data_IF_130889516268
#
_entry.id   IF_130889516268
#
_cell.length_a   1.000
_cell.length_b   1.000
_cell.length_c   1.000
_cell.angle_alpha   90.00
_cell.angle_beta   90.00
_cell.angle_gamma   90.00
#
_symmetry.space_group_name_H-M   'P 1'
#
loop_
_entity.id
_entity.type
_entity.pdbx_description
1 polymer ?
#
# COMPACT_ATOMS: atom_id res chain seq x y z
N UNK A 1 14.43 0.08 -1.39
CA UNK A 1 14.07 0.38 -2.34
C UNK A 1 12.57 -1.16 -2.63
N UNK A 2 11.40 -0.55 -2.42
CA UNK A 2 10.13 -1.38 -2.30
C UNK A 2 9.02 -1.13 -2.39
N UNK A 3 8.15 -2.07 -2.23
CA UNK A 3 6.55 -1.05 -2.50
C UNK A 3 6.20 -0.31 -1.10
N UNK A 4 6.63 -0.35 -0.06
CA UNK A 4 6.02 0.52 1.56
C UNK A 4 6.15 1.71 0.87
N UNK A 5 6.82 2.65 0.47
CA UNK A 5 6.07 3.76 -0.61
C UNK A 5 4.87 3.67 -1.39
N UNK A 6 4.47 3.23 -2.44
CA UNK A 6 2.98 2.87 -2.60
C UNK A 6 2.21 2.14 -1.47
N UNK A 7 2.48 1.34 -0.73
CA UNK A 7 1.09 0.67 0.23
C UNK A 7 1.20 1.79 1.64
N UNK A 8 2.37 2.38 1.89
CA UNK A 8 1.89 3.23 3.19
C UNK A 8 1.41 4.77 2.61
N UNK A 9 1.88 5.06 1.43
CA UNK A 9 1.53 6.55 1.31
C UNK A 9 1.99 7.65 2.08
N UNK A 10 1.27 8.62 2.18
CA UNK A 10 0.86 9.65 3.30
C UNK A 10 0.63 9.01 4.81
N UNK A 11 0.52 7.78 5.00
CA UNK A 11 -0.22 7.09 6.02
C UNK A 11 0.51 6.41 7.17
N UNK A 12 2.19 6.84 6.60
CA UNK A 12 3.51 6.92 7.92
C UNK A 12 4.68 7.48 7.24
N UNK A 13 5.80 7.87 7.97
CA UNK A 13 6.77 7.66 7.74
C UNK A 13 7.81 7.33 7.13
N UNK A 14 8.17 7.40 5.74
CA UNK A 14 9.25 6.64 5.36
C UNK A 14 10.51 6.98 5.75
N UNK A 15 11.30 6.14 5.67
CA UNK A 15 12.51 6.27 6.95
C UNK A 15 13.98 5.61 5.09
N UNK A 16 15.78 5.83 5.46
CA UNK A 16 16.34 5.38 4.98
C UNK A 16 16.29 3.98 5.84
N UNK A 17 15.91 2.78 5.24
CA UNK A 17 16.75 1.49 5.89
C UNK A 17 18.07 1.47 6.49
N UNK A 18 18.97 2.14 5.59
CA UNK A 18 20.23 1.98 5.21
C UNK A 18 20.77 3.12 7.14
N UNK A 19 20.02 3.56 7.12
CA UNK A 19 20.22 4.67 8.39
C UNK A 19 19.40 4.06 9.76
N UNK A 20 19.95 3.78 10.39
CA UNK A 20 19.85 3.55 11.97
C UNK A 20 19.09 4.52 12.81
N UNK A 21 19.67 5.57 13.07
CA UNK A 21 19.64 6.88 13.70
C UNK A 21 18.36 7.36 12.68
N UNK A 22 17.75 7.58 11.67
CA UNK A 22 16.80 8.03 11.31
C UNK A 22 15.21 7.11 11.32
N UNK A 23 15.68 5.87 11.54
CA UNK A 23 14.57 4.76 11.97
C UNK A 23 14.35 5.33 13.78
N UNK A 24 15.58 5.44 14.30
CA UNK A 24 15.42 5.65 15.89
C UNK A 24 14.64 7.39 16.07
N UNK A 25 14.98 8.23 14.99
CA UNK A 25 14.44 9.70 15.09
C UNK A 25 13.15 9.63 14.83
N UNK A 26 12.37 8.75 13.94
CA UNK A 26 10.82 8.81 13.35
C UNK A 26 10.24 7.31 14.84
N UNK A 27 10.83 6.65 15.28
CA UNK A 27 9.90 5.95 16.52
C UNK A 27 9.87 6.99 17.23
N UNK A 28 10.84 7.93 17.56
CA UNK A 28 10.99 9.32 19.14
C UNK A 28 9.57 10.26 18.70
N UNK A 29 9.82 10.53 16.87
CA UNK A 29 8.62 11.09 16.98
C UNK A 29 7.39 11.17 17.05
N UNK A 30 7.37 9.63 16.80
CA UNK A 30 5.88 9.22 16.94
C UNK A 30 5.49 8.81 18.39
N UNK A 31 6.37 8.68 18.93
CA UNK A 31 6.55 8.62 20.70
C UNK A 31 5.81 9.70 21.36
N UNK A 32 6.72 10.77 20.91
CA UNK A 32 6.16 12.08 21.71
C UNK A 32 5.75 13.28 21.21
N UNK A 33 5.15 12.86 19.42
CA UNK A 33 3.71 13.61 19.34
C UNK A 33 2.73 13.01 19.23
N UNK A 34 1.61 12.86 19.98
CA UNK A 34 0.49 11.91 19.75
C UNK A 34 -0.40 12.37 18.77
N UNK A 35 -0.04 13.66 18.48
CA UNK A 35 -1.02 14.36 17.29
C UNK A 35 -0.96 13.56 16.01
N UNK A 36 0.35 13.18 15.60
CA UNK A 36 1.36 12.97 14.25
C UNK A 36 1.12 11.36 14.87
N UNK A 37 0.86 11.02 15.94
CA UNK A 37 0.33 9.34 15.78
C UNK A 37 -0.99 9.11 15.73
N UNK A 38 -1.69 10.08 15.82
CA UNK A 38 -3.66 9.69 16.03
C UNK A 38 -3.55 9.82 14.17
N UNK A 39 -2.93 11.41 13.52
CA UNK A 39 -2.90 11.53 12.26
C UNK A 39 -2.90 10.12 11.56
N UNK A 40 -1.65 9.78 11.75
CA UNK A 40 -1.12 8.18 10.63
C UNK A 40 -2.00 7.24 11.41
N UNK A 41 -2.20 6.92 12.02
CA UNK A 41 -3.52 6.08 12.50
C UNK A 41 -4.81 6.02 11.56
N UNK A 42 -5.38 7.69 11.53
CA UNK A 42 -6.53 7.52 10.54
C UNK A 42 -6.19 7.45 9.38
N UNK A 43 -5.13 8.29 9.06
CA UNK A 43 -5.01 7.98 7.36
C UNK A 43 -4.62 6.92 6.80
N UNK A 44 -3.80 5.63 8.03
CA UNK A 44 -3.81 4.15 7.73
C UNK A 44 -4.59 3.15 7.76
N UNK A 45 -5.94 3.55 8.89
CA UNK A 45 -7.32 2.78 8.48
C UNK A 45 -8.20 3.64 7.20
N UNK A 46 -8.13 4.45 6.47
CA UNK A 46 -8.77 4.97 5.48
C UNK A 46 -8.08 4.34 4.35
N UNK A 47 -6.73 4.27 4.52
CA UNK A 47 -5.76 3.88 3.40
C UNK A 47 -5.61 2.22 3.12
N UNK A 48 -5.92 1.64 4.66
CA UNK A 48 -6.09 -0.11 4.29
C UNK A 48 -7.55 -0.50 3.67
N UNK A 49 -8.75 0.72 3.70
CA UNK A 49 -9.92 0.54 2.62
C UNK A 49 -9.87 0.36 1.53
N UNK A 50 -8.90 1.01 1.20
CA UNK A 50 -8.93 0.81 -0.74
C UNK A 50 -7.91 -0.43 -1.02
N UNK A 51 -7.39 -1.17 0.03
CA UNK A 51 -6.98 -2.78 -0.19
C UNK A 51 -7.86 -3.57 -0.03
N UNK A 52 -8.47 -4.34 -0.81
CA UNK A 52 -9.10 -5.20 -0.39
C UNK A 52 -9.65 -6.24 -1.36
N UNK A 53 -9.73 -7.69 -1.05
CA UNK A 53 -9.31 -9.17 -1.82
C UNK A 53 -10.35 -9.31 -3.02
N UNK A 54 -11.62 -8.70 -2.24
CA UNK A 54 -12.71 -8.90 -3.25
C UNK A 54 -12.43 -7.54 -4.69
N UNK A 55 -11.63 -6.53 -4.57
CA UNK A 55 -11.43 -6.05 -5.56
C UNK A 55 -10.51 -6.54 -6.32
N UNK A 56 -9.34 -6.59 -5.64
CA UNK A 56 -7.80 -8.09 -6.15
C UNK A 56 -8.21 -9.22 -6.81
N UNK A 57 -9.47 -9.75 -6.20
CA UNK A 57 -10.02 -11.19 -7.27
C UNK A 57 -10.78 -10.65 -8.28
N UNK A 58 -11.83 -9.51 -8.43
CA UNK A 58 -12.52 -9.28 -9.73
C UNK A 58 -11.20 -9.06 -10.26
N UNK A 59 -10.38 -8.03 -10.23
CA UNK A 59 -9.49 -7.44 -11.40
C UNK A 59 -8.65 -8.40 -11.91
N UNK A 60 -8.11 -9.63 -11.49
CA UNK A 60 -7.72 -10.92 -11.58
C UNK A 60 -8.41 -12.01 -12.20
N UNK A 61 -9.81 -11.59 -12.09
CA UNK A 61 -11.26 -12.32 -12.85
C UNK A 61 -11.62 -11.68 -14.56
N UNK A 62 -11.22 -10.17 -14.16
CA UNK A 62 -11.50 -9.40 -15.73
C UNK A 62 -10.03 -9.39 -16.57
N UNK A 63 -8.73 -9.95 -16.08
CA UNK A 63 -7.54 -10.44 -16.83
C UNK A 63 -8.05 -11.24 -17.30
N UNK A 64 -8.62 -12.67 -16.54
CA UNK A 64 -8.28 -14.29 -17.28
C UNK A 64 -9.69 -14.10 -18.35
N UNK A 65 -10.59 -13.38 -18.08
CA UNK A 65 -11.68 -13.22 -19.06
C UNK A 65 -11.48 -12.31 -20.54
N UNK A 66 -10.65 -11.29 -19.88
CA UNK A 66 -10.21 -10.42 -20.91
C UNK A 66 -8.89 -11.68 -22.12
N UNK A 67 -8.30 -12.83 -21.68
CA UNK A 67 -7.05 -13.26 -22.39
C UNK A 67 -7.95 -14.58 -23.31
N UNK A 68 -9.37 -14.91 -22.16
CA UNK A 68 -9.69 -15.95 -22.57
C UNK A 68 -10.73 -15.67 -24.06
N UNK A 69 -11.28 -14.12 -23.76
CA UNK A 69 -11.60 -13.28 -24.81
C UNK A 69 -10.65 -13.71 -26.38
N UNK A 70 -9.87 -13.06 -26.20
CA UNK A 70 -8.68 -13.00 -26.69
C UNK A 70 -8.25 -14.67 -27.63
N UNK A 71 -8.28 -15.08 -26.90
CA UNK A 71 -7.86 -16.80 -27.62
C UNK A 71 -8.89 -17.16 -28.17
N UNK A 72 -10.21 -17.32 -28.07
CA UNK A 72 -11.51 -17.35 -28.58
C UNK A 72 -11.69 -16.36 -30.41
N UNK A 73 -11.35 -15.81 -30.20
CA UNK A 73 -11.20 -14.79 -31.70
C UNK A 73 -9.97 -14.59 -32.59
N UNK A 74 -8.95 -15.70 -32.16
CA UNK A 74 -7.73 -15.49 -33.17
C UNK A 74 -8.19 -17.34 -33.97
N UNK A 75 -7.75 -17.08 -35.21
CA UNK A 75 -8.05 -18.11 -35.79
C UNK A 75 -6.92 -19.26 -36.05
N UNK A 76 -7.06 -20.31 -35.77
CA UNK A 76 -6.14 -21.35 -35.98
C UNK A 76 -4.91 -21.06 -36.33
#
# INVERSE_FOLDING_TARGET
>A
RGALPEVVGEAGTLIDPEDTADLARAIDSLLDDPGLRIAHVAAGIERAREFSWRASAGRLLEAYREVLARRRSMPA
#
